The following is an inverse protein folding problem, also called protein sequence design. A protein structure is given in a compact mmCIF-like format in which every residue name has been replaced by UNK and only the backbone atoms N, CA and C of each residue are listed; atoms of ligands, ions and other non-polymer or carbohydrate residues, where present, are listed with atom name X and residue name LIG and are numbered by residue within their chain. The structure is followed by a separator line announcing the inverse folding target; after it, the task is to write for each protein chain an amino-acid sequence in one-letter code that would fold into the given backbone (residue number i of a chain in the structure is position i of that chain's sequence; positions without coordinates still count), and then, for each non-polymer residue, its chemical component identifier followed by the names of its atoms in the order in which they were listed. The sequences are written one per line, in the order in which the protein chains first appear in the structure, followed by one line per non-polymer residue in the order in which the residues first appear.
data_IF_571947371281
#
_entry.id   IF_571947371281
#
_cell.length_a   1.000
_cell.length_b   1.000
_cell.length_c   1.000
_cell.angle_alpha   90.00
_cell.angle_beta   90.00
_cell.angle_gamma   90.00
#
_symmetry.space_group_name_H-M   'P 1'
#
loop_
_entity.id
_entity.type
_entity.pdbx_description
1 polymer ?
#
# COMPACT_ATOMS: atom_id res chain seq x y z
N UNK A 1 3.20 16.39 -19.11
CA UNK A 1 4.25 16.80 -18.25
C UNK A 1 4.16 16.21 -16.89
N UNK A 2 5.25 15.11 -16.50
CA UNK A 2 4.74 14.99 -14.62
C UNK A 2 4.92 15.56 -13.61
N UNK A 3 4.13 15.42 -12.45
CA UNK A 3 3.80 16.37 -11.56
C UNK A 3 5.03 16.17 -10.61
N UNK A 4 5.84 17.00 -9.78
CA UNK A 4 6.14 16.47 -8.51
C UNK A 4 5.92 16.08 -7.38
N UNK A 5 6.48 14.55 -7.35
CA UNK A 5 6.45 13.52 -6.29
C UNK A 5 7.96 13.17 -6.00
N UNK A 6 9.23 13.71 -6.70
CA UNK A 6 10.27 13.67 -6.38
C UNK A 6 10.88 13.22 -5.00
N UNK A 7 9.73 13.76 -3.68
CA UNK A 7 10.44 13.41 -2.53
C UNK A 7 9.34 12.59 -2.05
N UNK A 8 8.38 11.53 -2.97
CA UNK A 8 7.70 10.48 -2.27
C UNK A 8 8.51 8.84 -3.03
N UNK A 9 8.32 7.73 -2.52
CA UNK A 9 8.68 7.04 -2.66
C UNK A 9 7.45 6.24 -2.30
N UNK A 10 6.38 5.78 -3.56
CA UNK A 10 5.68 4.54 -3.62
C UNK A 10 6.22 2.78 -3.15
N UNK A 11 5.42 2.08 -1.98
CA UNK A 11 6.39 1.05 -1.73
C UNK A 11 5.13 -0.03 -1.95
N UNK A 12 5.14 -1.11 -2.81
CA UNK A 12 3.87 -2.27 -3.05
C UNK A 12 4.11 -3.44 -2.93
N UNK A 13 3.89 -4.10 -1.55
CA UNK A 13 3.96 -5.49 -1.31
C UNK A 13 3.21 -6.54 -2.62
N UNK A 14 3.51 -7.14 -3.45
CA UNK A 14 2.43 -7.64 -4.25
C UNK A 14 2.99 -9.56 -3.93
N UNK A 15 1.75 -9.88 -4.69
CA UNK A 15 1.46 -11.39 -4.67
C UNK A 15 0.29 -11.47 -5.90
N UNK A 16 0.98 -12.00 -7.08
CA UNK A 16 -0.01 -11.65 -8.60
C UNK A 16 -0.78 -13.36 -8.77
N UNK A 17 -1.68 -13.67 -8.43
CA UNK A 17 -2.91 -14.69 -7.97
C UNK A 17 -3.84 -14.88 -9.30
N UNK A 18 -4.09 -13.80 -10.32
CA UNK A 18 -5.00 -14.28 -10.62
C UNK A 18 -4.81 -12.68 -12.20
N UNK A 19 -5.41 -13.14 -13.21
CA UNK A 19 -5.35 -12.29 -14.08
C UNK A 19 -5.86 -10.43 -14.01
N UNK A 20 -6.76 -10.83 -13.14
CA UNK A 20 -7.14 -9.11 -12.56
C UNK A 20 -5.98 -8.21 -11.74
N UNK A 21 -5.67 -8.82 -10.87
CA UNK A 21 -4.35 -8.45 -9.71
C UNK A 21 -3.51 -8.38 -10.95
N UNK A 22 -2.75 -8.69 -11.92
CA UNK A 22 -1.85 -8.37 -13.05
C UNK A 22 -2.48 -7.02 -13.23
N UNK A 23 -3.70 -6.83 -14.35
CA UNK A 23 -3.86 -5.69 -14.66
C UNK A 23 -4.12 -4.43 -13.73
N UNK A 24 -4.31 -5.11 -12.59
CA UNK A 24 -4.47 -4.16 -11.86
C UNK A 24 -2.79 -3.52 -10.81
N UNK A 25 -2.06 -4.31 -11.01
CA UNK A 25 -0.48 -3.85 -10.60
C UNK A 25 -0.24 -3.11 -11.84
N UNK A 26 -0.35 -3.48 -12.95
CA UNK A 26 0.70 -2.98 -14.52
C UNK A 26 -0.73 -1.46 -14.06
N UNK A 27 -1.81 -1.56 -14.07
CA UNK A 27 -2.61 -0.05 -14.28
C UNK A 27 -1.53 0.99 -12.88
N UNK A 28 -1.93 0.84 -11.94
CA UNK A 28 -1.16 1.06 -11.13
C UNK A 28 0.26 1.82 -11.06
N UNK A 29 1.00 0.81 -12.05
CA UNK A 29 2.35 1.66 -12.12
C UNK A 29 2.28 2.31 -13.26
N UNK A 30 1.95 1.70 -14.38
CA UNK A 30 1.58 2.96 -15.11
C UNK A 30 0.80 3.95 -14.76
N UNK A 31 -0.01 4.10 -14.15
CA UNK A 31 -0.66 5.86 -13.62
C UNK A 31 0.32 6.39 -13.10
N UNK A 32 0.54 5.67 -11.45
CA UNK A 32 1.89 6.26 -10.99
C UNK A 32 3.30 7.22 -11.86
N UNK A 33 4.23 5.87 -12.70
CA UNK A 33 4.80 6.70 -13.12
C UNK A 33 4.43 7.59 -14.82
N UNK A 34 2.91 7.64 -15.21
CA UNK A 34 3.18 8.45 -15.99
C UNK A 34 2.57 9.69 -15.50
N UNK A 35 2.06 10.20 -14.63
CA UNK A 35 1.62 11.09 -13.98
C UNK A 35 2.44 12.09 -13.17
N UNK A 36 3.40 11.18 -12.66
CA UNK A 36 4.42 11.86 -11.62
C UNK A 36 6.12 11.44 -11.57
N UNK A 37 6.61 12.41 -11.28
CA UNK A 37 8.07 12.37 -11.43
C UNK A 37 8.16 11.94 -9.56
N UNK A 38 8.33 10.47 -9.42
CA UNK A 38 8.58 9.80 -8.29
C UNK A 38 9.34 8.44 -8.51
N UNK A 39 9.57 7.31 -7.49
CA UNK A 39 9.99 6.21 -7.29
C UNK A 39 9.12 5.37 -7.25
N UNK A 40 9.36 4.19 -7.68
CA UNK A 40 8.41 2.82 -7.22
C UNK A 40 9.06 1.55 -6.62
N UNK A 41 8.88 1.23 -5.54
CA UNK A 41 9.76 -0.26 -5.28
C UNK A 41 8.66 -0.92 -4.87
N UNK A 42 8.56 -2.05 -6.02
CA UNK A 42 7.77 -3.22 -5.87
C UNK A 42 8.70 -4.67 -5.13
N UNK A 43 8.27 -5.06 -4.30
CA UNK A 43 8.37 -6.50 -3.31
C UNK A 43 7.38 -7.48 -3.85
N UNK A 44 7.57 -8.50 -4.60
CA UNK A 44 7.16 -9.33 -5.02
C UNK A 44 7.37 -10.74 -4.43
N UNK A 45 6.57 -11.79 -3.95
CA UNK A 45 6.52 -12.66 -3.18
C UNK A 45 5.95 -13.65 -3.67
N UNK A 46 6.51 -14.59 -4.48
CA UNK A 46 5.96 -16.11 -5.04
C UNK A 46 6.53 -17.25 -4.99
N UNK A 47 5.96 -18.27 -5.66
CA UNK A 47 6.91 -19.62 -6.03
C UNK A 47 7.63 -19.35 -8.09
N UNK A 48 7.06 -18.54 -8.56
CA UNK A 48 7.58 -17.52 -9.82
C UNK A 48 7.47 -16.29 -9.61
N UNK A 49 7.81 -15.10 -10.32
CA UNK A 49 7.94 -13.62 -10.34
C UNK A 49 7.48 -13.40 -11.69
N UNK A 50 5.86 -13.42 -11.63
CA UNK A 50 4.77 -13.29 -12.25
C UNK A 50 5.03 -11.86 -13.05
N UNK A 51 5.33 -10.79 -12.07
CA UNK A 51 5.36 -9.49 -11.98
C UNK A 51 6.29 -9.36 -13.56
N UNK A 52 8.16 -9.88 -13.02
CA UNK A 52 9.54 -9.59 -13.92
C UNK A 52 8.58 -10.07 -15.58
N UNK A 53 7.44 -11.13 -15.57
CA UNK A 53 7.53 -11.90 -16.61
C UNK A 53 6.43 -11.55 -17.87
N UNK A 54 5.51 -10.54 -17.17
CA UNK A 54 4.13 -10.74 -17.49
C UNK A 54 4.04 -9.11 -17.44
N UNK A 55 4.15 -8.38 -16.29
CA UNK A 55 3.74 -7.01 -16.24
C UNK A 55 5.18 -5.88 -16.29
N UNK A 56 6.42 -6.13 -16.34
CA UNK A 56 7.24 -5.31 -16.34
C UNK A 56 7.49 -5.11 -17.99
N UNK A 57 7.59 -6.11 -19.32
CA UNK A 57 7.29 -5.14 -20.35
C UNK A 57 5.88 -4.33 -20.48
N UNK A 58 4.51 -4.53 -20.25
CA UNK A 58 3.55 -3.62 -20.73
C UNK A 58 4.09 -2.40 -20.08
N UNK A 59 4.39 -2.47 -18.80
CA UNK A 59 4.78 -1.07 -17.86
C UNK A 59 5.76 -0.01 -18.69
N UNK A 60 6.94 -0.98 -19.34
CA UNK A 60 7.97 -0.42 -20.18
C UNK A 60 7.58 0.06 -21.59
N UNK A 61 6.80 -0.58 -21.69
CA UNK A 61 6.14 -0.06 -23.27
C UNK A 61 5.19 1.08 -23.19
N UNK A 62 4.59 1.22 -22.17
CA UNK A 62 3.49 2.20 -21.62
C UNK A 62 4.11 3.54 -21.30
N UNK A 63 5.56 3.57 -20.45
CA UNK A 63 6.01 4.42 -19.07
C UNK A 63 7.24 4.89 -20.18
N UNK A 64 7.74 5.41 -20.84
CA UNK A 64 9.57 5.13 -21.45
C UNK A 64 10.51 5.21 -20.65
N UNK A 65 10.16 6.22 -19.27
CA UNK A 65 11.16 6.16 -18.53
C UNK A 65 11.22 5.35 -16.76
N UNK A 66 10.03 3.82 -17.05
CA UNK A 66 9.85 2.87 -16.42
C UNK A 66 10.84 3.06 -15.61
N UNK A 67 11.95 2.21 -16.58
CA UNK A 67 13.04 1.28 -15.40
C UNK A 67 13.62 2.33 -14.55
N UNK A 68 13.76 3.68 -14.97
CA UNK A 68 14.57 3.91 -14.18
C UNK A 68 13.94 4.73 -12.58
N UNK A 69 12.79 4.38 -12.64
CA UNK A 69 11.57 4.77 -11.61
C UNK A 69 11.16 3.80 -11.13
N UNK A 70 11.30 2.46 -11.66
CA UNK A 70 10.56 1.35 -10.81
C UNK A 70 11.92 0.24 -10.44
N UNK A 71 11.77 0.09 -9.08
CA UNK A 71 12.81 -1.34 -8.93
C UNK A 71 11.68 -2.35 -8.38
N UNK A 72 12.02 -3.43 -9.18
CA UNK A 72 11.90 -4.71 -8.35
C UNK A 72 12.29 -6.00 -7.75
N UNK A 73 11.82 -6.32 -6.55
CA UNK A 73 12.53 -7.43 -5.62
C UNK A 73 11.68 -8.51 -6.00
N UNK A 74 12.01 -9.51 -5.91
CA UNK A 74 11.65 -10.62 -6.07
C UNK A 74 12.13 -11.95 -4.76
N UNK A 75 11.25 -12.35 -4.34
CA UNK A 75 11.66 -12.88 -3.31
C UNK A 75 11.05 -14.81 -3.50
N UNK A 76 11.80 -15.52 -3.87
CA UNK A 76 11.05 -16.89 -4.63
C UNK A 76 10.62 -17.67 -3.05
N UNK A 77 9.22 -17.95 -2.81
CA UNK A 77 8.75 -18.14 -1.61
C UNK A 77 8.08 -19.94 -1.55
N UNK A 78 7.90 -20.85 -0.56
CA UNK A 78 7.84 -21.84 -1.04
C UNK A 78 6.31 -21.65 -0.86
N UNK A 79 5.99 -22.47 -2.39
CA UNK A 79 4.38 -22.85 -2.74
C UNK A 79 3.42 -23.44 -1.36
N UNK A 80 4.27 -23.89 -0.88
CA UNK A 80 3.33 -24.43 0.48
C UNK A 80 3.17 -23.80 1.18
N UNK A 81 3.93 -22.75 1.91
CA UNK A 81 3.50 -21.33 3.11
C UNK A 81 2.50 -20.23 1.97
N UNK A 82 1.32 -20.38 2.81
CA UNK A 82 -0.09 -19.66 2.71
C UNK A 82 0.21 -18.05 2.53
N UNK A 83 1.19 -18.17 3.83
CA UNK A 83 1.11 -16.54 4.38
C UNK A 83 2.02 -15.66 3.85
N UNK A 84 1.34 -14.53 3.00
CA UNK A 84 2.01 -13.02 2.58
C UNK A 84 2.47 -12.14 3.85
N UNK A 85 3.53 -12.34 3.76
CA UNK A 85 4.36 -11.57 4.88
C UNK A 85 4.15 -10.23 5.06
N UNK A 86 3.57 -9.23 4.67
CA UNK A 86 3.41 -8.22 4.05
C UNK A 86 3.80 -6.90 4.91
N UNK A 87 3.44 -6.74 6.38
CA UNK A 87 4.79 -6.24 7.19
C UNK A 87 6.24 -6.36 7.23
N UNK A 88 6.25 -7.35 6.82
CA UNK A 88 8.22 -8.07 6.82
C UNK A 88 8.43 -6.82 5.15
N UNK A 89 7.31 -7.30 4.54
CA UNK A 89 8.02 -7.02 2.60
C UNK A 89 7.86 -5.34 2.99
N UNK A 90 6.68 -4.94 3.66
CA UNK A 90 7.09 -3.08 3.78
C UNK A 90 7.90 -2.37 4.43
N UNK A 91 7.99 -3.28 5.00
CA UNK A 91 9.82 -3.04 6.05
C UNK A 91 10.95 -3.20 5.49
N UNK A 92 11.04 -4.33 5.09
CA UNK A 92 12.32 -4.47 3.71
C UNK A 92 12.43 -2.98 2.34
N UNK A 93 11.53 -2.44 1.51
CA UNK A 93 11.05 -2.07 1.20
C UNK A 93 11.10 -0.55 1.29
N UNK A 94 10.70 -0.27 2.88
CA UNK A 94 11.01 1.15 3.60
C UNK A 94 12.74 1.22 3.81
N UNK A 95 13.41 -0.17 4.24
CA UNK A 95 14.60 0.31 4.36
C UNK A 95 15.59 0.78 3.38
N UNK A 96 15.08 0.07 1.74
CA UNK A 96 15.39 0.72 0.12
C UNK A 96 15.16 2.63 0.06
N UNK A 97 13.93 2.86 1.19
CA UNK A 97 13.84 4.37 0.59
C UNK A 97 14.19 5.75 0.85
N UNK A 98 14.92 6.47 0.42
CA UNK A 98 16.07 7.82 0.82
C UNK A 98 14.98 8.82 0.60
N UNK A 99 13.86 8.78 0.41
CA UNK A 99 12.83 10.10 -0.39
C UNK A 99 12.49 10.33 1.59
N UNK A 100 12.20 11.91 1.88
CA UNK A 100 11.34 12.64 3.04
C UNK A 100 9.85 11.70 3.25
N UNK A 101 9.29 11.56 2.15
CA UNK A 101 8.03 10.94 1.85
C UNK A 101 7.73 9.25 1.36
N UNK A 102 6.82 8.44 2.20
CA UNK A 102 6.97 7.00 1.71
C UNK A 102 5.64 6.83 1.96
N UNK A 103 4.88 6.34 0.43
CA UNK A 103 3.67 6.15 0.34
C UNK A 103 3.54 3.88 0.57
N UNK A 104 3.17 3.68 2.19
CA UNK A 104 2.24 2.51 1.91
C UNK A 104 1.68 2.25 1.00
N UNK A 105 1.16 1.53 -0.14
CA UNK A 105 0.34 1.21 -1.07
C UNK A 105 0.32 0.39 -1.74
N UNK A 106 -1.27 -0.03 -1.64
CA UNK A 106 -1.98 -1.91 -2.11
C UNK A 106 -1.99 -1.30 -4.13
N UNK A 107 -1.78 -2.47 -4.62
CA UNK A 107 -1.31 -2.46 -6.17
C UNK A 107 -2.71 -2.49 -7.05
N UNK A 108 -3.94 -2.60 -6.22
CA UNK A 108 -5.49 -2.05 -6.45
C UNK A 108 -5.45 -0.89 -6.39
N UNK A 109 -5.15 0.07 -6.23
CA UNK A 109 -6.14 1.12 -5.88
C UNK A 109 -5.50 2.53 -6.59
N UNK A 110 -6.60 3.44 -7.31
CA UNK A 110 -5.90 4.55 -7.17
C UNK A 110 -6.60 5.95 -6.71
N UNK A 111 -6.09 6.63 -6.54
CA UNK A 111 -6.91 8.54 -6.01
C UNK A 111 -6.39 9.28 -7.11
N UNK A 112 -7.26 10.49 -6.88
CA UNK A 112 -7.51 11.35 -7.87
C UNK A 112 -5.99 12.54 -7.39
N UNK A 113 -5.57 12.48 -9.02
CA UNK A 113 -3.83 13.53 -8.98
C UNK A 113 -3.69 14.11 -7.91
N UNK A 114 -4.19 15.23 -7.47
CA UNK A 114 -4.11 16.33 -7.11
C UNK A 114 -4.01 15.69 -5.04
N UNK A 115 -4.64 14.43 -4.85
CA UNK A 115 -4.67 13.98 -3.73
C UNK A 115 -3.41 13.52 -3.74
N UNK A 116 -2.79 13.14 -4.15
CA UNK A 116 -0.79 12.49 -3.90
C UNK A 116 -0.25 13.85 -3.56
N UNK A 117 -0.65 14.92 -4.83
CA UNK A 117 0.28 16.52 -4.28
C UNK A 117 -0.05 16.81 -3.11
N UNK A 118 -1.31 16.68 -2.23
CA UNK A 118 -1.51 17.43 -1.28
C UNK A 118 -1.09 16.03 -0.07
N UNK A 119 -1.12 15.21 -0.31
CA UNK A 119 -0.65 14.26 1.15
C UNK A 119 0.83 14.33 1.11
N UNK A 120 2.11 14.21 -0.43
CA UNK A 120 3.09 15.04 -0.11
C UNK A 120 3.06 15.65 0.61
N UNK A 121 2.49 17.44 0.23
CA UNK A 121 2.66 18.30 0.87
C UNK A 121 2.52 18.10 2.42
N UNK A 122 1.60 17.71 3.00
CA UNK A 122 1.07 17.62 4.55
C UNK A 122 2.01 16.44 5.14
N UNK A 123 2.63 15.60 4.41
CA UNK A 123 3.64 14.96 5.09
C UNK A 123 5.27 15.24 5.52
N UNK A 124 5.47 16.56 4.41
CA UNK A 124 6.48 17.96 4.48
C UNK A 124 6.35 18.55 5.33
N UNK A 125 5.25 19.18 5.96
CA UNK A 125 4.60 20.09 6.94
C UNK A 125 4.60 19.42 8.08
N UNK A 126 3.27 19.23 8.55
CA UNK A 126 2.97 19.44 10.25
C UNK A 126 2.62 17.89 10.30
N UNK A 127 2.26 16.90 9.28
CA UNK A 127 1.89 15.46 9.60
C UNK A 127 2.39 14.40 9.33
N UNK A 128 2.41 13.72 10.19
CA UNK A 128 3.85 12.48 10.33
C UNK A 128 2.63 11.11 9.69
N UNK A 129 1.45 11.11 9.28
CA UNK A 129 0.38 10.21 8.81
C UNK A 129 -0.31 10.92 8.05
N UNK A 130 -0.74 10.95 6.50
CA UNK A 130 -1.66 11.28 5.85
C UNK A 130 -2.57 10.18 5.71
N UNK A 131 -3.86 10.19 5.36
CA UNK A 131 -4.61 9.12 4.91
C UNK A 131 -5.72 10.09 3.68
N UNK A 132 -5.21 9.26 2.62
CA UNK A 132 -5.56 10.49 1.60
C UNK A 132 -6.93 10.13 0.43
N UNK A 133 -7.75 9.59 1.28
CA UNK A 133 -9.38 9.22 1.36
C UNK A 133 -9.92 9.61 2.51
N UNK A 134 -11.45 9.83 2.50
CA UNK A 134 -12.43 9.68 3.71
C UNK A 134 -12.29 8.79 4.50
N UNK A 135 -12.72 8.85 5.65
CA UNK A 135 -13.37 7.65 6.24
C UNK A 135 -15.10 7.33 6.18
N UNK A 136 -15.51 6.38 5.85
CA UNK A 136 -16.74 5.87 5.92
C UNK A 136 -16.60 5.58 4.16
N UNK A 137 -17.97 6.38 3.63
CA UNK A 137 -18.34 6.28 2.49
C UNK A 137 -17.54 6.68 1.37
N UNK A 138 -16.42 6.38 1.70
CA UNK A 138 -15.21 7.38 0.41
C UNK A 138 -14.36 6.53 -0.55
N UNK A 139 -15.28 5.26 -0.50
CA UNK A 139 -14.16 3.92 -1.37
C UNK A 139 -15.69 4.01 -2.48
N UNK A 140 -14.93 3.75 -3.82
CA UNK A 140 -15.35 3.40 -5.62
C UNK A 140 -14.93 1.89 -5.68
N UNK A 141 -15.59 0.84 -5.26
CA UNK A 141 -15.06 -0.52 -6.14
C UNK A 141 -15.06 0.04 -7.67
N UNK A 142 -14.63 -0.49 -8.39
CA UNK A 142 -14.34 -0.67 -9.64
C UNK A 142 -14.36 -1.61 -10.37
N UNK A 143 -15.45 -2.64 -10.97
CA UNK A 143 -15.85 -3.49 -11.45
C UNK A 143 -15.09 -3.21 -12.88
N UNK A 144 -13.39 -3.04 -13.02
CA UNK A 144 -13.15 -2.85 -14.18
C UNK A 144 -12.36 -4.15 -15.34
N UNK A 145 -12.41 -4.40 -16.63
CA UNK A 145 -12.01 -5.12 -17.54
C UNK A 145 -11.32 -4.45 -18.02
N UNK A 146 -10.58 -5.04 -18.96
CA UNK A 146 -9.54 -4.88 -19.79
C UNK A 146 -9.76 -3.47 -20.32
N UNK A 147 -10.93 -3.76 -21.68
CA UNK A 147 -11.30 -2.29 -21.88
C UNK A 147 -11.43 -0.99 -21.69
N UNK A 148 -12.15 -1.35 -20.34
CA UNK A 148 -11.81 0.07 -19.66
C UNK A 148 -10.75 0.83 -18.65
N UNK A 149 -9.95 0.09 -18.43
CA UNK A 149 -8.34 -0.04 -17.75
C UNK A 149 -7.97 0.83 -19.25
N UNK A 150 -7.48 0.19 -20.27
CA UNK A 150 -7.15 0.78 -21.59
C UNK A 150 -7.55 2.05 -21.97
N UNK A 151 -8.95 2.18 -21.70
CA UNK A 151 -9.53 3.41 -22.02
C UNK A 151 -9.20 4.35 -20.99
N UNK A 152 -8.75 3.95 -20.03
CA UNK A 152 -8.89 5.20 -18.77
C UNK A 152 -6.83 5.16 -19.12
N UNK A 153 -6.04 4.45 -19.13
CA UNK A 153 -5.19 5.10 -19.47
C UNK A 153 -4.67 5.55 -20.41
N UNK A 154 -5.37 5.37 -21.58
CA UNK A 154 -5.16 6.20 -22.97
C UNK A 154 -5.40 7.47 -23.05
N UNK A 155 -6.57 7.52 -22.33
CA UNK A 155 -7.46 9.31 -22.02
C UNK A 155 -6.70 10.21 -20.60
N UNK A 156 -5.46 9.95 -20.34
CA UNK A 156 -4.93 11.19 -19.59
C UNK A 156 -5.53 10.66 -18.37
N UNK A 157 -5.46 9.22 -17.82
CA UNK A 157 -6.24 8.68 -16.66
C UNK A 157 -7.37 9.33 -15.86
N UNK A 158 -8.93 9.64 -16.77
CA UNK A 158 -9.72 10.62 -16.67
C UNK A 158 -10.28 9.61 -15.87
N UNK A 159 -10.43 9.83 -14.94
CA UNK A 159 -11.79 8.88 -13.73
C UNK A 159 -13.13 8.98 -14.42
N UNK A 160 -13.42 9.66 -14.92
CA UNK A 160 -14.99 9.66 -15.30
C UNK A 160 -14.98 8.04 -16.19
N UNK A 161 -14.15 7.85 -16.45
CA UNK A 161 -14.28 6.08 -17.11
C UNK A 161 -14.32 5.32 -16.13
N UNK A 162 -13.40 5.53 -15.13
CA UNK A 162 -13.74 4.24 -13.71
C UNK A 162 -14.81 4.25 -13.32
N UNK A 163 -15.45 5.54 -13.38
CA UNK A 163 -16.70 5.72 -12.98
C UNK A 163 -18.37 5.37 -13.61
N UNK A 164 -17.73 4.66 -14.74
CA UNK A 164 -18.92 4.19 -15.91
C UNK A 164 -19.66 2.77 -14.83
N UNK A 165 -18.62 2.24 -14.09
CA UNK A 165 -19.24 0.72 -13.29
C UNK A 165 -18.18 0.63 -11.81
N UNK A 166 -19.40 1.71 -11.29
CA UNK A 166 -18.16 1.23 -9.51
C UNK A 166 -19.94 1.08 -8.47
N UNK A 167 -19.55 0.42 -7.44
CA UNK A 167 -20.11 0.16 -6.09
C UNK A 167 -19.49 1.09 -5.41
N UNK A 168 -20.66 2.20 -4.38
CA UNK A 168 -20.35 2.56 -3.24
C UNK A 168 -19.84 1.66 -2.40
N UNK A 169 -18.59 1.87 -1.71
CA UNK A 169 -18.36 1.03 -0.35
C UNK A 169 -17.32 2.00 0.39
N UNK A 170 -17.09 1.29 2.04
CA UNK A 170 -16.69 2.12 3.08
C UNK A 170 -15.38 1.88 3.01
N UNK A 171 -14.25 2.95 3.13
CA UNK A 171 -12.78 3.61 3.55
C UNK A 171 -12.94 3.51 5.20
N UNK A 172 -11.28 2.87 5.18
CA UNK A 172 -11.46 2.80 7.10
C UNK A 172 -9.42 3.37 7.10
N UNK A 173 -8.89 2.22 7.24
CA UNK A 173 -7.03 2.73 7.24
C UNK A 173 -6.48 1.36 6.79
N UNK A 174 -7.36 1.26 5.83
CA UNK A 174 -6.54 -0.04 4.59
C UNK A 174 -6.06 0.40 3.41
N UNK A 175 -5.36 -0.13 2.04
CA UNK A 175 -5.31 0.91 0.92
C UNK A 175 -4.06 1.60 0.99
N UNK A 176 -4.05 2.87 1.09
CA UNK A 176 -2.81 3.81 1.08
C UNK A 176 -2.40 4.84 2.24
N UNK A 177 -1.11 4.66 2.63
CA UNK A 177 -1.37 6.05 3.45
C UNK A 177 0.30 6.36 3.43
N UNK A 178 0.17 7.41 3.07
CA UNK A 178 1.60 9.04 3.01
C UNK A 178 1.70 8.85 4.48
N UNK A 179 3.60 8.65 4.98
CA UNK A 179 4.34 8.95 6.22
C UNK A 179 5.40 9.88 5.81
N UNK A 180 5.45 10.96 6.48
CA UNK A 180 6.67 11.36 6.78
C UNK A 180 7.44 9.79 7.26
N UNK A 181 8.64 10.00 6.39
CA UNK A 181 9.89 8.46 6.32
C UNK A 181 10.30 8.70 7.67
N UNK A 182 11.05 9.88 8.09
CA UNK A 182 11.80 9.69 9.46
C UNK A 182 10.62 8.82 10.51
N UNK A 183 9.28 9.58 10.40
CA UNK A 183 8.14 9.33 11.97
C UNK A 183 7.64 8.05 11.67
N UNK A 184 7.71 7.12 10.09
CA UNK A 184 7.55 6.18 10.25
C UNK A 184 8.23 5.07 10.37
N UNK A 185 10.03 5.32 10.45
CA UNK A 185 10.80 4.50 11.28
C UNK A 185 10.70 4.27 12.41
N UNK A 186 10.48 5.68 13.42
CA UNK A 186 10.72 6.34 14.69
C UNK A 186 9.65 5.53 14.90
N UNK A 187 8.27 5.54 14.79
CA UNK A 187 7.27 4.87 15.15
C UNK A 187 6.88 3.46 15.01
N UNK A 188 7.99 2.60 14.77
CA UNK A 188 8.53 1.44 14.72
C UNK A 188 8.45 0.77 14.10
N UNK A 189 7.63 1.35 12.50
CA UNK A 189 7.91 0.82 11.01
C UNK A 189 6.09 -0.17 11.03
N UNK A 190 6.18 -0.78 10.27
CA UNK A 190 4.94 -2.28 10.67
C UNK A 190 5.60 -3.24 11.15
N UNK A 191 4.42 -3.64 12.03
CA UNK A 191 4.73 -4.35 13.19
C UNK A 191 4.77 -6.08 12.04
N UNK A 192 5.78 -6.61 12.35
CA UNK A 192 5.77 -8.19 11.62
C UNK A 192 5.64 -8.98 12.48
N UNK A 193 4.99 -8.91 13.96
CA UNK A 193 4.41 -10.26 14.84
C UNK A 193 2.84 -9.82 13.98
N UNK A 194 2.44 -9.11 13.11
CA UNK A 194 1.07 -9.49 12.26
C UNK A 194 1.44 -10.35 11.28
N UNK A 195 1.11 -11.54 10.89
CA UNK A 195 1.67 -12.66 9.92
C UNK A 195 0.20 -12.65 9.43
N UNK A 196 0.27 -12.25 7.81
CA UNK A 196 -0.56 -12.24 6.74
C UNK A 196 -1.44 -10.79 6.81
N UNK A 197 -2.61 -10.54 6.55
CA UNK A 197 -3.60 -9.81 6.31
C UNK A 197 -4.63 -9.83 8.11
N UNK A 198 -4.80 -8.84 8.37
CA UNK A 198 -5.80 -8.54 9.53
C UNK A 198 -4.92 -8.43 11.12
N UNK A 199 -5.92 -7.45 12.21
CA UNK A 199 -6.04 -5.90 11.82
C UNK A 199 -4.59 -5.27 11.81
N UNK A 200 -4.00 -5.38 11.24
CA UNK A 200 -2.50 -4.15 11.62
C UNK A 200 -2.61 -3.05 11.02
N UNK A 201 -3.89 -2.96 9.91
CA UNK A 201 -4.09 -1.34 9.64
C UNK A 201 -4.83 -0.55 11.09
N UNK A 202 -5.69 -1.30 11.33
CA UNK A 202 -6.17 -0.92 13.06
C UNK A 202 -5.06 -0.46 13.52
N UNK A 203 -4.29 -1.81 13.90
CA UNK A 203 -3.09 -1.26 14.87
C UNK A 203 -2.69 -0.12 14.66
N UNK A 204 -2.12 0.06 13.46
CA UNK A 204 -1.33 1.15 12.80
C UNK A 204 -1.46 2.51 12.95
N UNK A 205 -2.69 2.63 12.87
CA UNK A 205 -3.41 4.54 12.78
C UNK A 205 -3.72 4.59 14.32
N UNK A 206 -4.05 3.61 15.48
CA UNK A 206 -4.32 3.22 16.59
C UNK A 206 -2.99 4.08 16.77
N UNK A 207 -1.91 3.17 16.86
CA UNK A 207 -0.69 3.49 17.67
C UNK A 207 -0.26 4.67 17.39
N UNK A 208 0.12 5.27 16.12
CA UNK A 208 0.73 6.33 15.49
C UNK A 208 -0.24 7.96 16.11
N UNK A 209 -1.23 7.08 16.53
CA UNK A 209 -2.36 8.89 17.30
C UNK A 209 -1.92 8.40 18.70
N UNK A 210 -1.73 6.96 19.39
CA UNK A 210 -1.52 6.79 20.77
C UNK A 210 0.20 7.54 21.48
N UNK A 211 0.99 7.23 20.21
CA UNK A 211 2.33 7.57 20.66
C UNK A 211 2.56 9.28 20.53
N UNK A 212 1.18 9.77 19.59
CA UNK A 212 1.29 11.43 19.61
C UNK A 212 1.71 11.74 18.24
N UNK A 213 1.95 10.96 17.64
CA UNK A 213 2.38 11.37 16.17
C UNK A 213 0.75 12.15 15.02
N UNK A 214 1.03 13.16 14.28
CA UNK A 214 0.00 14.21 13.56
C UNK A 214 -0.58 13.13 13.01
N UNK A 215 -1.51 12.44 12.89
CA UNK A 215 -2.61 12.07 12.06
C UNK A 215 -3.41 12.73 10.88
N UNK A 216 -3.30 13.35 10.05
CA UNK A 216 -3.97 13.56 9.04
C UNK A 216 -5.04 12.37 7.67
N UNK A 217 -5.89 13.42 7.42
CA UNK A 217 -6.70 13.14 6.15
C UNK A 217 -7.69 13.15 5.45
N UNK A 218 -7.68 13.54 4.22
CA UNK A 218 -7.98 14.02 3.25
C UNK A 218 -9.64 13.45 2.34
N UNK A 219 -10.51 13.85 2.45
CA UNK A 219 -11.97 14.08 2.04
C UNK A 219 -11.54 13.90 0.89
N UNK A 220 -11.40 12.76 0.18
CA UNK A 220 -11.34 12.67 -0.90
C UNK A 220 -11.73 11.23 -1.37
N UNK A 221 -12.29 10.38 -2.47
CA UNK A 221 -12.37 9.58 -3.34
C UNK A 221 -11.22 8.40 -2.92
N UNK A 222 -11.31 6.97 -2.94
CA UNK A 222 -10.23 6.19 -3.07
C UNK A 222 -10.93 5.14 -4.04
N UNK A 223 -10.13 4.93 -4.87
CA UNK A 223 -11.00 4.11 -6.35
C UNK A 223 -10.06 2.74 -6.04
N UNK A 224 -10.66 1.64 -5.93
CA UNK A 224 -10.46 -0.17 -5.69
C UNK A 224 -10.73 -0.57 -6.91
N UNK A 225 -9.86 -1.17 -7.51
CA UNK A 225 -9.72 -1.59 -8.64
C UNK A 225 -10.30 -3.16 -8.31
N UNK A 226 -11.50 -3.82 -8.51
CA UNK A 226 -11.70 -5.09 -7.64
C UNK A 226 -11.08 -6.29 -8.35
N UNK A 227 -11.21 -7.52 -7.67
CA UNK A 227 -10.04 -8.18 -8.15
C UNK A 227 -10.66 -9.69 -7.35
N UNK A 228 -10.11 -10.66 -7.85
CA UNK A 228 -10.65 -12.14 -7.69
C UNK A 228 -9.61 -11.89 -5.60
N UNK A 229 -10.53 -12.39 -4.82
CA UNK A 229 -9.90 -12.82 -3.61
C UNK A 229 -9.38 -14.27 -3.16
N UNK A 230 -8.53 -13.87 -3.30
CA UNK A 230 -7.59 -15.26 -2.76
C UNK A 230 -7.48 -15.13 -1.25
N UNK A 231 -6.73 -16.01 -0.44
CA UNK A 231 -6.59 -16.43 1.29
C UNK A 231 -5.58 -15.47 1.75
N UNK A 232 -5.05 -14.46 1.01
CA UNK A 232 -4.39 -13.39 1.97
C UNK A 232 -5.47 -12.16 2.01
N UNK A 233 -6.62 -12.30 1.22
CA UNK A 233 -7.18 -11.16 0.76
C UNK A 233 -8.99 -10.97 2.15
N UNK A 234 -9.23 -9.67 2.70
CA UNK A 234 -10.67 -9.79 3.42
C UNK A 234 -11.61 -9.76 2.20
N UNK A 235 -12.64 -10.39 2.31
CA UNK A 235 -12.75 -11.56 3.72
C UNK A 235 -12.44 -12.58 3.90
N UNK A 236 -11.88 -13.87 2.72
CA UNK A 236 -11.15 -14.45 2.95
C UNK A 236 -10.53 -14.77 3.61
N UNK A 237 -9.50 -14.22 3.71
CA UNK A 237 -8.56 -14.44 4.99
C UNK A 237 -8.89 -14.43 6.20
N UNK A 238 -9.96 -13.87 6.77
CA UNK A 238 -10.63 -13.48 8.27
C UNK A 238 -10.81 -15.71 8.09
N UNK A 239 -11.09 -16.39 7.56
CA UNK A 239 -10.85 -17.83 7.59
C UNK A 239 -9.37 -18.81 7.34
N UNK A 240 -9.08 -18.20 6.25
CA UNK A 240 -7.85 -18.98 5.42
C UNK A 240 -5.89 -18.40 6.10
N UNK A 241 -6.05 -17.59 6.35
CA UNK A 241 -5.31 -16.52 7.49
C UNK A 241 -4.95 -18.07 8.92
N UNK A 242 -3.77 -18.38 9.01
CA UNK A 242 -3.13 -19.38 10.18
C UNK A 242 -3.03 -18.70 11.21
N UNK A 243 -2.79 -17.50 11.21
CA UNK A 243 -2.55 -16.30 12.04
C UNK A 243 -3.52 -15.70 12.78
N UNK A 244 -4.74 -15.46 12.34
CA UNK A 244 -5.64 -14.50 12.51
C UNK A 244 -6.03 -14.51 14.05
N UNK A 245 -6.00 -15.49 15.00
CA UNK A 245 -6.24 -15.65 15.72
C UNK A 245 -5.24 -15.02 17.06
N UNK A 246 -4.04 -15.22 16.23
CA UNK A 246 -2.92 -14.76 16.96
C UNK A 246 -3.07 -12.93 17.01
N UNK A 247 -3.04 -12.63 15.51
CA UNK A 247 -3.18 -11.28 15.57
C UNK A 247 -4.45 -10.59 16.16
N UNK A 248 -5.64 -11.55 16.09
CA UNK A 248 -6.75 -10.17 17.40
C UNK A 248 -6.32 -10.23 18.68
N UNK A 249 -5.59 -11.65 18.72
CA UNK A 249 -5.04 -11.23 20.21
C UNK A 249 -3.68 -10.88 20.67
N UNK A 250 -2.73 -10.07 19.57
CA UNK A 250 -2.29 -9.38 19.32
C UNK A 250 -2.78 -8.09 19.57
N UNK A 251 -3.55 -7.32 18.26
CA UNK A 251 -4.61 -6.17 17.98
C UNK A 251 -5.08 -5.84 19.98
N UNK A 252 -5.70 -6.96 20.15
CA UNK A 252 -6.41 -6.41 21.80
C UNK A 252 -5.48 -6.15 22.98
N UNK A 253 -4.43 -6.61 22.78
CA UNK A 253 -3.11 -6.64 23.65
C UNK A 253 -3.05 -5.33 23.47
N UNK A 254 -2.11 -4.88 22.15
CA UNK A 254 -2.01 -3.18 21.76
C UNK A 254 -3.01 -2.26 22.19
N UNK A 255 -4.15 -2.72 21.88
CA UNK A 255 -5.48 -1.58 22.22
C UNK A 255 -5.12 -1.40 23.69
N UNK A 256 -5.05 -1.69 24.42
CA UNK A 256 -5.15 -1.70 25.76
C UNK A 256 -3.73 -0.97 26.44
N UNK A 257 -2.60 -1.16 26.05
CA UNK A 257 -1.02 -0.54 26.34
C UNK A 257 -1.19 1.19 26.84
N UNK A 258 -0.72 1.42 27.80
CA UNK A 258 -0.41 3.20 27.61
C UNK A 258 0.27 3.25 26.86
N UNK A 259 0.49 4.67 26.39
CA UNK A 259 1.57 5.48 25.91
C UNK A 259 3.14 4.79 25.63
N UNK A 260 3.21 4.84 27.16
CA UNK A 260 4.90 4.23 27.54
C UNK A 260 4.90 2.94 27.53
N UNK A 261 3.94 1.99 27.94
CA UNK A 261 4.05 0.94 27.69
C UNK A 261 4.41 0.11 26.10
N UNK A 262 3.09 1.46 25.30
CA UNK A 262 3.08 0.85 23.72
C UNK A 262 4.75 1.25 23.29
N UNK A 263 5.02 2.32 23.61
CA UNK A 263 6.87 2.94 23.08
C UNK A 263 7.35 1.45 23.80
N UNK A 264 7.69 1.14 24.76
CA UNK A 264 8.40 0.55 25.50
C UNK A 264 8.27 -1.09 24.38
N UNK A 265 7.31 -1.54 24.06
CA UNK A 265 7.07 -2.82 23.12
C UNK A 265 7.66 -2.42 22.35
N UNK A 266 7.39 -1.66 21.49
CA UNK A 266 8.07 -1.01 20.17
C UNK A 266 9.40 -0.89 20.05
N UNK A 267 9.72 -0.41 21.16
CA UNK A 267 11.59 -0.22 21.33
C UNK A 267 12.43 -1.49 21.52
N UNK A 268 11.54 -2.35 21.88
CA UNK A 268 11.84 -3.75 22.37
C UNK A 268 12.01 -4.90 20.74
N UNK A 269 11.25 -4.81 19.57
CA UNK A 269 10.72 -5.23 19.16
C UNK A 269 12.28 -5.82 17.89
N UNK A 270 12.31 -6.93 18.09
CA UNK A 270 13.60 -7.54 17.32
C UNK A 270 13.71 -7.57 16.15
N UNK A 271 12.97 -7.41 15.11
CA UNK A 271 13.07 -6.60 13.50
C UNK A 271 13.41 -5.62 13.53
N UNK A 272 13.09 -4.68 14.38
CA UNK A 272 13.51 -3.24 13.92
C UNK A 272 14.89 -3.30 14.04
N UNK A 273 15.55 -4.58 14.68
CA UNK A 273 17.16 -4.13 14.88
C UNK A 273 18.25 -4.50 13.21
N UNK A 274 16.87 -5.10 12.53
CA UNK A 274 17.49 -5.78 10.83
C UNK A 274 17.58 -3.96 10.16
N UNK A 275 16.78 -3.33 10.44
CA UNK A 275 16.71 -1.66 9.78
C UNK A 275 17.01 -0.37 10.20
N UNK A 276 18.26 -0.54 11.45
CA UNK A 276 18.70 -0.10 12.02
C UNK A 276 20.15 0.51 11.40
#
# INVERSE_FOLDING_TARGET
MKRDLKDTTFILPIKIESDDRLRNVITVCCFLLENFDTKVIIKESDSASVFRLEALEQITEYVEDAIENLTHVYEEKDPDDPVFYRMRYLNEMLDMVETSVVANYDCDVLLPVDTYLQSQKMCKGDYDVVYPYGHGTWQKKINADDEMVSEFLSNDCDFSILEKNYEPDRAESGHVQFFNTAAYREGGMENENFRGSSPEDKERIHRFIKLGYNVGRIENWVYHLEHSRGNNSWPVSYHGNPHMQQNIALWESLQKMEKDELKQYYSEQKYLKKYR
#
